data_IF_120704915653
#
_entry.id   IF_120704915653
#
_cell.length_a   1.000
_cell.length_b   1.000
_cell.length_c   1.000
_cell.angle_alpha   90.00
_cell.angle_beta   90.00
_cell.angle_gamma   90.00
#
_symmetry.space_group_name_H-M   'P 1'
#
loop_
_entity.id
_entity.type
_entity.pdbx_description
1 polymer ?
#
# COMPACT_ATOMS: atom_id res chain seq x y z
N UNK A 1 16.13 8.06 1.34
CA UNK A 1 15.50 7.94 0.23
C UNK A 1 16.17 7.24 -0.91
N UNK A 2 15.88 6.34 -1.61
CA UNK A 2 16.56 5.40 -2.49
C UNK A 2 17.23 6.36 -3.16
N UNK A 3 18.27 5.60 -3.76
CA UNK A 3 19.72 6.28 -4.89
C UNK A 3 18.95 5.85 -6.47
N UNK A 4 17.28 5.20 -6.47
CA UNK A 4 17.10 4.95 -7.55
C UNK A 4 16.01 5.31 -8.21
N UNK A 5 15.74 6.19 -7.69
CA UNK A 5 14.62 6.93 -8.10
C UNK A 5 14.88 8.71 -8.00
N UNK A 6 14.40 9.48 -8.69
CA UNK A 6 14.75 11.11 -8.90
C UNK A 6 14.40 11.72 -8.02
N UNK A 7 15.43 13.06 -7.63
CA UNK A 7 14.70 13.66 -6.37
C UNK A 7 13.52 13.93 -6.22
N UNK A 8 12.64 14.00 -4.96
CA UNK A 8 11.10 13.94 -4.73
C UNK A 8 10.79 15.57 -4.56
N UNK A 9 12.27 16.01 -4.27
CA UNK A 9 11.80 17.57 -3.77
C UNK A 9 10.74 18.06 -2.62
N UNK A 10 10.31 18.90 -2.37
CA UNK A 10 8.80 18.94 -1.29
C UNK A 10 7.86 18.40 -1.44
N UNK A 11 7.01 18.08 -0.54
CA UNK A 11 5.74 17.43 -0.37
C UNK A 11 4.61 18.17 -1.44
N UNK A 12 5.10 19.41 -2.27
CA UNK A 12 3.56 20.05 -3.05
C UNK A 12 4.04 19.28 -4.28
N UNK A 13 5.21 19.71 -4.94
CA UNK A 13 6.01 19.32 -5.82
C UNK A 13 5.87 17.80 -6.29
N UNK A 14 6.10 17.03 -4.95
CA UNK A 14 5.94 15.70 -5.47
C UNK A 14 4.41 15.04 -5.46
N UNK A 15 3.37 15.65 -4.73
CA UNK A 15 2.29 15.41 -4.76
C UNK A 15 1.83 16.00 -5.89
N UNK A 16 2.00 16.99 -6.66
CA UNK A 16 1.41 17.17 -8.43
C UNK A 16 1.91 16.18 -9.45
N UNK A 17 3.43 16.08 -9.36
CA UNK A 17 3.58 14.51 -10.48
C UNK A 17 3.15 12.98 -10.07
N UNK A 18 2.76 12.80 -8.43
CA UNK A 18 2.50 12.02 -8.50
C UNK A 18 1.14 12.11 -9.18
N UNK A 19 -0.07 13.18 -8.99
CA UNK A 19 -1.38 13.43 -9.39
C UNK A 19 -1.36 13.21 -11.30
N UNK A 20 -0.50 13.93 -11.83
CA UNK A 20 0.21 13.62 -13.13
C UNK A 20 0.57 12.66 -13.41
N UNK A 21 0.76 11.72 -13.10
CA UNK A 21 1.41 10.51 -12.73
C UNK A 21 2.90 10.51 -13.32
N UNK A 22 3.38 11.61 -13.66
CA UNK A 22 4.96 11.66 -13.40
C UNK A 22 5.69 10.92 -12.62
N UNK A 23 5.21 10.07 -11.74
CA UNK A 23 6.24 9.15 -11.00
C UNK A 23 6.73 7.84 -11.64
N UNK A 24 7.62 7.11 -10.88
CA UNK A 24 8.02 5.72 -10.75
C UNK A 24 6.91 4.90 -11.37
N UNK A 25 7.09 4.25 -12.00
CA UNK A 25 5.44 2.84 -12.44
C UNK A 25 4.26 3.93 -12.94
N UNK A 26 3.88 5.41 -13.32
CA UNK A 26 3.33 5.73 -13.19
C UNK A 26 1.86 6.32 -12.88
N UNK A 27 0.59 6.44 -13.55
CA UNK A 27 -0.42 6.72 -12.89
C UNK A 27 -0.83 6.08 -11.79
N UNK A 28 -1.11 5.99 -10.70
CA UNK A 28 -1.90 5.12 -9.42
C UNK A 28 -3.27 4.80 -9.88
N UNK A 29 -4.14 6.02 -10.44
CA UNK A 29 -5.68 5.37 -11.22
C UNK A 29 -5.37 4.28 -11.70
N UNK A 30 -4.82 4.33 -13.00
CA UNK A 30 -4.65 3.50 -14.05
C UNK A 30 -4.36 2.37 -13.53
N UNK A 31 -3.23 2.29 -12.50
CA UNK A 31 -2.47 1.27 -12.00
C UNK A 31 -3.40 0.13 -11.55
N UNK A 32 -4.36 0.61 -9.83
CA UNK A 32 -5.22 0.27 -9.21
C UNK A 32 -6.65 -0.86 -9.96
N UNK A 33 -7.17 0.77 -10.78
CA UNK A 33 -8.38 0.27 -11.69
C UNK A 33 -8.34 -0.97 -12.89
N UNK A 34 -7.17 -0.58 -13.36
CA UNK A 34 -6.66 -2.05 -14.36
C UNK A 34 -6.25 -3.49 -13.80
N UNK A 35 -5.55 -3.13 -12.44
CA UNK A 35 -5.97 -4.38 -12.17
C UNK A 35 -6.87 -5.00 -11.15
N UNK A 36 -7.62 -4.33 -10.87
CA UNK A 36 -8.71 -4.32 -10.29
C UNK A 36 -10.03 -4.93 -11.51
N UNK A 37 -9.75 -4.35 -12.43
CA UNK A 37 -10.66 -5.28 -14.30
C UNK A 37 -10.06 -6.20 -14.06
N UNK A 38 -9.46 -6.48 -14.24
CA UNK A 38 -8.40 -7.80 -14.36
C UNK A 38 -8.61 -8.78 -13.51
N UNK A 39 -8.75 -8.71 -12.09
CA UNK A 39 -9.01 -9.28 -11.00
C UNK A 39 -10.56 -9.72 -11.24
N UNK A 40 -11.69 -9.51 -11.84
CA UNK A 40 -12.55 -9.53 -11.89
C UNK A 40 -12.69 -10.77 -12.83
N UNK A 41 -11.93 -10.87 -13.91
CA UNK A 41 -11.92 -11.88 -14.72
C UNK A 41 -10.71 -12.92 -14.89
N UNK A 42 -10.51 -13.03 -13.91
CA UNK A 42 -8.97 -13.80 -13.92
C UNK A 42 -8.78 -14.65 -12.16
N UNK A 43 -9.25 -15.86 -12.51
CA UNK A 43 -9.04 -16.44 -11.33
C UNK A 43 -7.94 -16.72 -10.64
N UNK A 44 -6.71 -16.52 -11.34
CA UNK A 44 -5.59 -16.65 -10.51
C UNK A 44 -5.28 -15.44 -9.97
N UNK A 45 -5.83 -14.19 -9.58
CA UNK A 45 -5.61 -13.15 -9.47
C UNK A 45 -6.54 -12.17 -8.09
N UNK A 46 -5.88 -12.56 -7.06
CA UNK A 46 -6.41 -11.92 -5.42
C UNK A 46 -5.80 -10.55 -5.39
N UNK A 47 -7.60 -9.62 -5.01
CA UNK A 47 -7.18 -8.47 -5.08
C UNK A 47 -7.48 -8.55 -3.48
N UNK A 48 -6.59 -7.80 -3.03
CA UNK A 48 -6.35 -7.10 -1.20
C UNK A 48 -6.26 -5.89 -1.23
N UNK A 49 -6.79 -5.16 -0.27
CA UNK A 49 -6.52 -3.78 0.23
C UNK A 49 -5.57 -4.18 1.29
N UNK A 50 -4.88 -2.50 1.54
CA UNK A 50 -3.76 -2.58 2.84
C UNK A 50 -5.02 -2.07 4.07
N UNK A 51 -5.93 -1.29 3.88
CA UNK A 51 -6.77 -1.09 4.91
C UNK A 51 -7.77 -2.42 5.66
N UNK A 52 -7.84 -3.14 4.45
CA UNK A 52 -8.47 -4.70 5.28
C UNK A 52 -7.19 -5.73 5.87
N UNK A 53 -5.85 -5.53 5.63
CA UNK A 53 -5.23 -6.54 6.38
C UNK A 53 -5.15 -5.94 7.35
N UNK A 54 -4.96 -4.29 7.59
CA UNK A 54 -4.49 -3.92 9.17
C UNK A 54 -5.60 -3.75 9.91
N UNK A 55 -7.03 -3.78 9.50
CA UNK A 55 -8.09 -4.51 10.21
C UNK A 55 -8.25 -5.70 10.58
N UNK A 56 -7.92 -6.19 9.98
CA UNK A 56 -8.45 -7.94 10.40
C UNK A 56 -7.53 -9.00 9.27
N UNK A 57 -6.43 -9.27 9.65
CA UNK A 57 -5.81 -9.69 9.44
C UNK A 57 -6.00 -11.42 9.12
N UNK A 58 -6.44 -11.69 9.99
CA UNK A 58 -7.19 -12.98 10.20
C UNK A 58 -8.13 -13.57 8.90
N UNK A 59 -9.78 -12.99 8.71
CA UNK A 59 -10.01 -12.41 7.60
C UNK A 59 -9.18 -12.36 5.99
N UNK A 60 -8.17 -11.73 6.10
CA UNK A 60 -7.41 -11.48 4.63
C UNK A 60 -6.57 -12.49 4.71
N UNK A 61 -5.75 -13.41 5.77
CA UNK A 61 -5.18 -14.79 5.56
C UNK A 61 -6.04 -15.73 5.60
N UNK A 62 -7.56 -15.79 5.29
CA UNK A 62 -8.38 -16.79 5.28
C UNK A 62 -8.67 -16.87 4.04
N UNK A 63 -8.64 -15.89 3.52
CA UNK A 63 -8.69 -15.91 2.01
C UNK A 63 -7.57 -15.96 0.95
N UNK A 64 -6.34 -15.62 1.34
CA UNK A 64 -5.21 -15.69 1.00
C UNK A 64 -5.09 -17.38 1.05
N UNK A 65 -5.04 -17.60 2.32
CA UNK A 65 -4.98 -19.58 2.24
C UNK A 65 -6.10 -20.29 1.25
N UNK A 66 -7.19 -19.59 0.96
CA UNK A 66 -8.58 -20.01 0.34
C UNK A 66 -8.00 -20.02 -0.95
N UNK A 67 -7.33 -19.11 -1.24
CA UNK A 67 -7.17 -18.74 -3.25
C UNK A 67 -5.61 -19.45 -3.30
N UNK A 68 -4.98 -19.86 -2.24
CA UNK A 68 -3.77 -20.58 -2.66
C UNK A 68 -4.14 -21.92 -2.26
N UNK A 69 -5.16 -22.81 -2.00
CA UNK A 69 -5.53 -24.15 -1.61
C UNK A 69 -4.93 -24.50 -1.06
N UNK A 70 -4.51 -23.71 0.61
CA UNK A 70 -3.80 -24.36 1.44
C UNK A 70 -4.37 -24.44 2.69
N UNK A 71 -4.24 -25.76 3.49
CA UNK A 71 -4.89 -25.36 4.87
C UNK A 71 -3.92 -25.41 5.40
N UNK A 72 -3.14 -24.08 6.52
CA UNK A 72 -1.75 -24.16 7.46
C UNK A 72 -2.89 -24.75 8.86
N UNK A 73 -2.10 -25.64 9.35
CA UNK A 73 -1.97 -25.66 10.97
C UNK A 73 -2.70 -23.96 11.37
N UNK A 74 -2.66 -24.15 12.97
CA UNK A 74 -2.82 -23.01 13.78
C UNK A 74 -1.87 -22.63 14.21
N UNK A 75 -0.44 -23.10 14.14
CA UNK A 75 0.66 -22.75 14.66
C UNK A 75 1.35 -22.34 13.50
N UNK A 76 0.86 -22.65 12.28
CA UNK A 76 1.76 -21.93 10.65
C UNK A 76 0.39 -20.68 10.67
N UNK A 77 -0.54 -20.78 11.06
CA UNK A 77 -1.11 -19.52 11.30
C UNK A 77 -1.10 -18.16 12.01
N UNK A 78 -0.14 -18.76 13.06
CA UNK A 78 -0.08 -17.87 14.14
C UNK A 78 1.24 -17.51 13.65
N UNK A 79 2.37 -18.14 13.55
CA UNK A 79 3.69 -17.84 12.99
C UNK A 79 3.25 -16.72 12.21
N UNK A 80 2.93 -16.98 10.48
CA UNK A 80 2.38 -15.89 9.65
C UNK A 80 2.16 -14.55 10.33
N UNK A 81 0.76 -14.65 11.16
CA UNK A 81 0.67 -13.62 12.01
C UNK A 81 1.41 -12.69 12.45
N UNK A 82 2.24 -13.42 13.36
CA UNK A 82 3.17 -12.66 14.17
C UNK A 82 3.84 -12.19 13.34
N UNK A 83 4.35 -12.73 12.44
CA UNK A 83 5.86 -12.53 11.54
C UNK A 83 5.70 -11.50 10.59
N UNK A 84 3.88 -11.24 9.97
CA UNK A 84 3.70 -10.15 9.25
C UNK A 84 3.28 -8.76 10.42
N UNK A 85 3.46 -9.25 11.95
CA UNK A 85 2.89 -7.45 12.41
C UNK A 85 4.18 -6.46 12.00
N UNK A 86 3.77 -5.57 12.03
CA UNK A 86 4.60 -3.90 11.54
C UNK A 86 5.78 -4.24 12.61
N UNK A 87 6.05 -4.26 13.58
CA UNK A 87 6.89 -4.37 14.87
C UNK A 87 7.87 -6.00 14.46
N UNK A 88 7.28 -6.70 13.88
CA UNK A 88 8.24 -8.06 13.80
C UNK A 88 8.82 -7.88 12.75
N UNK A 89 8.44 -7.06 11.62
CA UNK A 89 8.71 -7.10 10.45
C UNK A 89 10.02 -5.46 10.19
N UNK A 90 9.88 -4.91 11.16
CA UNK A 90 10.59 -3.73 11.19
C UNK A 90 12.05 -3.93 12.31
N UNK A 91 11.80 -4.54 13.11
CA UNK A 91 13.07 -5.14 14.02
C UNK A 91 13.79 -6.32 13.11
N UNK A 92 13.24 -6.99 11.96
CA UNK A 92 13.87 -8.39 10.95
C UNK A 92 14.45 -7.42 9.93
N UNK A 93 15.64 -7.98 10.02
CA UNK A 93 16.66 -7.08 9.22
C UNK A 93 16.13 -8.19 7.32
N UNK A 94 15.59 -9.04 7.49
CA UNK A 94 14.98 -9.72 5.98
C UNK A 94 14.04 -9.13 5.50
N UNK A 95 13.65 -8.41 6.63
CA UNK A 95 12.07 -7.75 5.84
C UNK A 95 12.44 -6.11 6.10
N UNK A 96 12.91 -5.17 6.65
CA UNK A 96 13.43 -3.81 7.44
C UNK A 96 13.68 -2.97 5.73
N UNK A 97 14.37 -3.70 4.89
CA UNK A 97 14.98 -3.20 3.48
C UNK A 97 16.02 -2.33 3.86
N UNK A 98 16.55 -3.10 5.29
CA UNK A 98 18.20 -2.71 5.70
C UNK A 98 19.60 -3.40 4.72
N UNK A 99 18.78 -4.11 3.93
CA UNK A 99 20.13 -5.08 3.45
C UNK A 99 19.87 -4.43 2.22
N UNK A 100 19.05 -3.71 1.84
CA UNK A 100 18.94 -2.80 0.42
C UNK A 100 20.07 -1.69 0.24
N UNK A 101 21.39 -1.66 -0.34
CA UNK A 101 21.90 -0.61 -0.61
C UNK A 101 21.39 0.78 -0.69
N UNK A 102 20.83 0.32 -2.15
CA UNK A 102 20.20 1.66 -2.29
C UNK A 102 19.32 2.49 -1.58
N UNK A 103 18.82 1.86 0.00
CA UNK A 103 18.24 2.37 0.46
C UNK A 103 18.53 3.37 1.92
N UNK A 104 18.70 4.77 2.02
CA UNK A 104 19.44 5.09 3.33
C UNK A 104 17.98 5.09 4.47
N UNK A 105 18.28 4.38 5.70
CA UNK A 105 17.47 4.25 6.70
C UNK A 105 17.50 5.51 7.43
N UNK A 106 19.01 6.74 7.47
CA UNK A 106 19.32 7.61 8.44
C UNK A 106 18.07 8.69 7.74
N UNK A 107 17.53 8.95 6.50
CA UNK A 107 16.91 9.64 5.37
C UNK A 107 15.43 9.62 5.92
N UNK A 108 15.28 8.03 5.90
CA UNK A 108 14.07 7.63 5.82
C UNK A 108 13.60 5.64 5.93
N UNK A 109 13.39 5.13 7.44
CA UNK A 109 13.04 3.79 7.03
C UNK A 109 12.31 3.39 6.27
N UNK A 110 12.79 1.75 5.58
CA UNK A 110 11.95 1.34 5.21
C UNK A 110 10.16 1.12 5.68
N UNK A 111 10.83 0.57 6.51
CA UNK A 111 9.12 0.52 7.70
C UNK A 111 8.90 1.45 8.31
N UNK A 112 8.50 2.53 7.71
CA UNK A 112 8.06 3.85 8.38
C UNK A 112 7.12 3.87 10.27
N UNK A 113 5.80 3.66 9.67
CA UNK A 113 4.73 3.50 9.92
C UNK A 113 3.78 2.74 10.72
N UNK A 114 3.58 2.14 9.29
CA UNK A 114 2.60 0.57 9.30
C UNK A 114 1.01 1.45 9.51
N UNK A 115 0.16 2.35 9.44
CA UNK A 115 -0.91 2.45 9.60
C UNK A 115 -1.65 3.42 8.39
N UNK A 116 -2.69 3.46 8.76
CA UNK A 116 -3.86 3.77 8.00
C UNK A 116 -4.12 5.47 8.54
N UNK A 117 -4.48 6.13 7.37
CA UNK A 117 -4.92 7.64 7.65
C UNK A 117 -3.58 8.14 7.81
N UNK A 118 -2.36 7.91 7.80
CA UNK A 118 -1.35 9.12 8.00
C UNK A 118 -1.46 10.63 7.30
N UNK A 119 -1.97 10.42 6.06
CA UNK A 119 -2.36 11.15 4.81
C UNK A 119 -2.78 12.30 5.62
N UNK A 120 -3.44 12.71 6.34
CA UNK A 120 -3.91 13.79 7.15
C UNK A 120 -2.58 14.38 8.11
N UNK A 121 -1.40 13.80 8.04
CA UNK A 121 -0.61 14.48 9.05
C UNK A 121 0.47 15.42 7.96
N UNK A 122 -0.20 15.04 6.32
CA UNK A 122 1.16 15.90 5.24
C UNK A 122 -0.11 16.81 4.44
N UNK A 123 -1.21 16.38 4.26
CA UNK A 123 -1.93 17.21 3.28
C UNK A 123 -2.81 18.33 3.30
N UNK A 124 -2.38 19.73 3.24
CA UNK A 124 -2.93 20.71 3.64
C UNK A 124 -4.29 20.62 3.30
N UNK A 125 -5.44 21.25 3.99
CA UNK A 125 -7.00 20.90 3.46
C UNK A 125 -7.31 21.75 1.88
N UNK A 126 -6.63 22.19 1.64
CA UNK A 126 -6.76 22.87 -0.23
C UNK A 126 -6.27 21.53 -1.06
N UNK A 127 -5.31 21.15 -0.71
CA UNK A 127 -4.62 20.31 -1.29
C UNK A 127 -5.11 18.79 -1.06
N UNK A 128 -6.09 18.19 -0.55
CA UNK A 128 -6.86 17.70 0.08
C UNK A 128 -8.27 17.38 -1.12
N UNK A 129 -8.88 18.75 -0.93
CA UNK A 129 -9.98 19.06 -1.35
C UNK A 129 -9.39 18.92 -3.17
N UNK A 130 -8.56 19.47 -3.49
CA UNK A 130 -8.03 19.08 -4.56
C UNK A 130 -7.81 17.94 -5.28
N UNK A 131 -7.34 17.19 -4.78
CA UNK A 131 -6.84 15.85 -4.39
C UNK A 131 -8.41 14.55 -4.35
N UNK A 132 -9.19 15.14 -3.76
CA UNK A 132 -10.41 14.61 -4.01
C UNK A 132 -11.62 14.60 -4.69
N UNK A 133 -11.12 15.49 -5.57
CA UNK A 133 -12.33 16.14 -6.47
C UNK A 133 -11.73 15.31 -8.01
N UNK A 134 -10.47 14.87 -7.93
CA UNK A 134 -9.88 14.28 -8.73
C UNK A 134 -10.11 12.60 -8.54
N UNK A 135 -9.52 12.40 -7.86
CA UNK A 135 -9.98 10.84 -7.41
C UNK A 135 -11.50 10.35 -7.33
N UNK A 136 -12.51 11.17 -7.50
CA UNK A 136 -14.08 11.46 -7.57
C UNK A 136 -14.02 10.94 -9.07
N UNK A 137 -13.26 11.74 -10.49
CA UNK A 137 -13.99 11.56 -11.41
C UNK A 137 -12.59 10.95 -11.83
N UNK A 138 -11.93 10.22 -11.04
CA UNK A 138 -10.86 8.97 -11.74
C UNK A 138 -11.09 7.67 -11.21
N UNK A 139 -11.90 7.52 -10.39
CA UNK A 139 -12.50 6.63 -9.40
C UNK A 139 -13.71 6.55 -9.53
N UNK A 140 -14.22 6.48 -10.95
CA UNK A 140 -15.79 6.38 -11.08
C UNK A 140 -16.05 5.36 -11.13
N UNK A 141 -15.84 4.20 -11.00
CA UNK A 141 -16.20 2.92 -10.59
C UNK A 141 -16.96 2.29 -9.14
N UNK A 142 -18.23 2.74 -8.53
CA UNK A 142 -18.68 2.59 -7.68
C UNK A 142 -18.44 1.24 -6.63
N UNK A 143 -17.92 0.20 -7.69
CA UNK A 143 -17.67 -1.24 -6.67
C UNK A 143 -16.35 -0.81 -6.31
N UNK A 144 -15.18 -0.37 -7.48
CA UNK A 144 -14.07 -0.13 -6.54
C UNK A 144 -13.81 0.91 -5.64
N UNK A 145 -14.08 0.32 -4.42
CA UNK A 145 -13.65 1.41 -3.23
C UNK A 145 -12.75 1.47 -2.62
N UNK A 146 -11.66 2.57 -2.00
CA UNK A 146 -11.08 2.44 -1.13
C UNK A 146 -11.29 2.74 0.24
N UNK A 147 -10.80 3.15 1.63
CA UNK A 147 -10.61 3.32 2.60
C UNK A 147 -9.39 3.77 2.46
N UNK A 148 -9.85 5.10 3.45
CA UNK A 148 -8.83 6.12 3.75
C UNK A 148 -8.36 6.31 5.33
N UNK A 149 -8.88 5.29 5.88
CA UNK A 149 -9.71 5.62 7.53
C UNK A 149 -9.53 4.14 7.91
N UNK A 150 -9.22 3.58 8.87
CA UNK A 150 -9.61 2.69 10.21
C UNK A 150 -10.11 2.67 11.46
#
# INVERSE_FOLDING_TARGET
MNCLQPEPGDWASYLQRFREGKVTFGSWYDHVTGWWEKSQTSPNLLYLHYEDLAEDIDRELERLCSFLDVCPTEEERRRAKEGAKFDAMKDNVMTNGTLIKAMDPKISPFMRKGKVGDWKNHFTVSQNEQFDREYREKMANPVLRFRTEI
#
